data_IF_426904793605
#
_entry.id   IF_426904793605
#
_cell.length_a   1.000
_cell.length_b   1.000
_cell.length_c   1.000
_cell.angle_alpha   90.00
_cell.angle_beta   90.00
_cell.angle_gamma   90.00
#
_symmetry.space_group_name_H-M   'P 1'
#
loop_
_entity.id
_entity.type
_entity.pdbx_description
1 polymer ?
#
# COMPACT_ATOMS: atom_id res chain seq x y z
N UNK A 1 -55.81 21.85 -28.30
CA UNK A 1 -54.43 21.93 -28.28
C UNK A 1 -53.36 22.01 -27.80
N UNK A 2 -54.29 22.39 -26.12
CA UNK A 2 -53.36 22.66 -25.55
C UNK A 2 -53.02 22.03 -24.58
N UNK A 3 -54.23 20.86 -24.44
CA UNK A 3 -53.88 19.77 -23.29
C UNK A 3 -53.09 18.58 -23.53
N UNK A 4 -52.92 18.50 -24.34
CA UNK A 4 -52.10 17.41 -25.04
C UNK A 4 -50.72 17.67 -24.20
N UNK A 5 -49.55 19.14 -24.30
CA UNK A 5 -48.71 19.03 -23.79
C UNK A 5 -48.59 19.16 -22.50
N UNK A 6 -49.66 19.50 -21.86
CA UNK A 6 -48.96 19.20 -20.19
C UNK A 6 -48.95 17.99 -19.94
N UNK A 7 -49.84 16.72 -20.69
CA UNK A 7 -49.48 15.40 -20.28
C UNK A 7 -48.48 14.91 -20.76
N UNK A 8 -47.65 15.19 -21.75
CA UNK A 8 -46.26 15.28 -21.93
C UNK A 8 -45.55 15.61 -20.90
N UNK A 9 -45.37 16.68 -20.14
CA UNK A 9 -44.81 17.27 -19.15
C UNK A 9 -44.38 16.58 -18.50
N UNK A 10 -45.34 16.07 -17.65
CA UNK A 10 -46.08 15.10 -16.25
C UNK A 10 -44.94 13.58 -16.61
N UNK A 11 -45.31 13.05 -17.49
CA UNK A 11 -44.69 11.48 -18.07
C UNK A 11 -43.15 12.04 -17.94
N UNK A 12 -42.50 13.24 -18.49
CA UNK A 12 -41.24 13.05 -18.41
C UNK A 12 -40.66 13.04 -16.89
N UNK A 13 -41.39 13.70 -16.08
CA UNK A 13 -40.70 14.09 -14.73
C UNK A 13 -41.41 13.24 -13.93
N UNK A 14 -41.76 12.36 -14.32
CA UNK A 14 -42.16 10.65 -13.54
C UNK A 14 -40.93 10.10 -14.11
N UNK A 15 -40.55 10.11 -15.71
CA UNK A 15 -39.43 9.38 -15.67
C UNK A 15 -37.99 9.78 -15.28
N UNK A 16 -37.59 10.75 -14.79
CA UNK A 16 -36.66 11.47 -14.33
C UNK A 16 -36.01 11.06 -13.15
N UNK A 17 -37.15 11.08 -11.88
CA UNK A 17 -37.50 10.44 -10.49
C UNK A 17 -37.55 8.91 -10.68
N UNK A 18 -38.00 7.95 -11.50
CA UNK A 18 -37.40 6.77 -11.41
C UNK A 18 -36.15 6.29 -12.00
N UNK A 19 -35.43 7.29 -12.68
CA UNK A 19 -33.87 7.10 -13.04
C UNK A 19 -33.20 7.33 -11.82
N UNK A 20 -33.51 8.52 -11.12
CA UNK A 20 -32.67 9.18 -10.03
C UNK A 20 -33.08 8.03 -8.73
N UNK A 21 -34.02 7.74 -8.55
CA UNK A 21 -34.33 6.76 -7.14
C UNK A 21 -33.64 5.07 -7.25
N UNK A 22 -33.26 4.66 -9.10
CA UNK A 22 -32.56 3.24 -8.64
C UNK A 22 -31.12 3.76 -8.62
N UNK A 23 -30.44 4.87 -8.84
CA UNK A 23 -29.58 5.15 -8.85
C UNK A 23 -28.86 5.25 -6.92
N UNK A 24 -30.02 6.53 -6.27
CA UNK A 24 -29.98 6.42 -4.84
C UNK A 24 -30.48 5.11 -3.92
N UNK A 25 -30.73 4.39 -4.73
CA UNK A 25 -31.41 3.30 -3.86
C UNK A 25 -30.24 2.53 -3.80
N UNK A 26 -28.91 2.50 -4.49
CA UNK A 26 -28.00 1.71 -4.39
C UNK A 26 -26.97 2.46 -2.53
N UNK A 27 -26.88 3.46 -3.12
CA UNK A 27 -26.80 4.98 -1.79
C UNK A 27 -27.11 4.14 -0.27
N UNK A 28 -28.57 4.16 -0.22
CA UNK A 28 -29.41 4.19 0.67
C UNK A 28 -29.22 2.77 1.24
N UNK A 29 -29.17 1.62 0.68
CA UNK A 29 -28.78 0.35 0.73
C UNK A 29 -27.80 -0.10 1.34
N UNK A 30 -26.12 0.77 0.26
CA UNK A 30 -24.90 1.12 1.33
C UNK A 30 -25.03 1.80 2.59
N UNK A 31 -25.36 2.80 2.78
CA UNK A 31 -25.89 3.52 3.93
C UNK A 31 -26.53 2.55 5.11
N UNK A 32 -27.49 1.99 4.46
CA UNK A 32 -28.73 0.93 5.49
C UNK A 32 -27.40 -0.31 6.13
N UNK A 33 -27.07 -0.86 5.14
CA UNK A 33 -26.00 -1.92 5.39
C UNK A 33 -24.57 -1.22 5.82
N UNK A 34 -23.91 -0.08 5.79
CA UNK A 34 -23.45 0.70 7.16
C UNK A 34 -24.08 0.88 8.26
N UNK A 35 -24.80 1.26 8.41
CA UNK A 35 -26.12 1.37 9.40
C UNK A 35 -25.85 0.74 10.14
N UNK A 36 -26.19 -1.12 9.65
CA UNK A 36 -26.36 -2.04 10.71
C UNK A 36 -25.52 -3.07 10.43
N UNK A 37 -23.94 -3.06 10.04
CA UNK A 37 -22.84 -3.05 10.64
C UNK A 37 -22.09 -2.15 11.56
N UNK A 38 -22.60 -0.61 12.08
CA UNK A 38 -22.22 -0.03 12.66
C UNK A 38 -23.20 -0.43 14.04
N UNK A 39 -24.40 -1.18 13.89
CA UNK A 39 -24.82 -1.71 14.84
C UNK A 39 -23.75 -2.79 16.10
N UNK A 40 -23.27 -2.99 15.33
CA UNK A 40 -21.92 -3.77 16.00
C UNK A 40 -20.84 -3.17 16.93
N UNK A 41 -21.00 -1.32 16.55
CA UNK A 41 -20.38 -0.38 17.49
C UNK A 41 -21.23 0.13 18.40
N UNK A 42 -22.61 -0.77 18.88
CA UNK A 42 -23.08 -0.52 20.43
C UNK A 42 -22.24 -1.10 21.25
N UNK A 43 -21.22 -2.35 21.23
CA UNK A 43 -20.08 -2.45 21.91
C UNK A 43 -19.49 -1.22 22.24
N UNK A 44 -19.09 -0.25 21.61
CA UNK A 44 -18.33 0.88 21.52
C UNK A 44 -19.14 2.19 21.93
N UNK A 45 -20.43 1.45 22.67
CA UNK A 45 -21.05 2.43 23.63
C UNK A 45 -21.04 2.13 25.20
N UNK A 46 -20.18 1.54 25.74
CA UNK A 46 -19.81 0.70 26.85
C UNK A 46 -17.81 1.29 27.02
N UNK A 47 -17.39 1.66 25.71
CA UNK A 47 -16.32 2.62 25.86
C UNK A 47 -16.57 3.80 24.85
N UNK A 48 -17.53 5.18 25.41
CA UNK A 48 -17.89 6.12 25.21
C UNK A 48 -16.68 6.73 25.09
N UNK A 49 -15.13 7.08 24.41
CA UNK A 49 -13.72 7.63 25.06
C UNK A 49 -14.02 8.96 24.91
N UNK A 50 -15.09 9.75 24.68
CA UNK A 50 -15.52 10.98 24.57
C UNK A 50 -15.72 11.14 25.76
N UNK A 51 -16.41 10.63 27.32
CA UNK A 51 -16.86 10.39 28.25
C UNK A 51 -15.99 11.09 29.22
N UNK A 52 -14.64 10.31 28.73
CA UNK A 52 -13.53 10.54 29.43
C UNK A 52 -12.03 11.28 28.90
N UNK A 53 -12.64 12.45 27.84
CA UNK A 53 -12.23 13.14 27.14
C UNK A 53 -12.52 14.57 27.71
N UNK A 54 -11.36 15.42 28.95
CA UNK A 54 -11.49 16.51 29.58
C UNK A 54 -10.82 17.76 28.63
N UNK A 55 -11.50 18.56 28.73
CA UNK A 55 -11.28 20.37 27.82
C UNK A 55 -10.10 20.28 27.69
N UNK A 56 -8.60 19.68 28.40
CA UNK A 56 -7.60 19.51 28.15
C UNK A 56 -7.00 18.84 27.25
N UNK A 57 -7.44 17.62 27.22
CA UNK A 57 -7.44 16.47 26.17
C UNK A 57 -8.13 17.41 24.98
N UNK A 58 -9.24 17.70 24.49
CA UNK A 58 -9.43 17.76 23.62
C UNK A 58 -8.71 19.21 22.67
N UNK A 59 -8.05 20.20 23.87
CA UNK A 59 -7.34 20.92 23.23
C UNK A 59 -5.96 20.28 22.63
N UNK A 60 -5.48 19.81 23.35
CA UNK A 60 -4.08 18.83 23.07
C UNK A 60 -4.77 18.27 21.41
N UNK A 61 -5.43 17.58 21.54
CA UNK A 61 -6.45 16.70 19.89
C UNK A 61 -5.78 17.47 19.04
N UNK A 62 -6.96 18.99 19.11
CA UNK A 62 -7.44 19.34 18.36
C UNK A 62 -5.98 20.53 17.58
N UNK A 63 -5.32 20.93 18.36
CA UNK A 63 -3.90 21.34 18.41
C UNK A 63 -2.86 20.62 17.35
N UNK A 64 -2.79 19.20 17.73
CA UNK A 64 -1.99 18.46 17.33
C UNK A 64 -2.51 17.61 15.67
N UNK A 65 -3.82 17.63 15.48
CA UNK A 65 -3.88 17.44 14.12
C UNK A 65 -3.87 18.39 13.89
N UNK A 66 -3.83 19.83 13.78
CA UNK A 66 -3.73 21.52 12.98
C UNK A 66 -2.55 21.36 12.91
N UNK A 67 -1.56 20.89 13.38
CA UNK A 67 0.03 20.52 13.14
C UNK A 67 0.04 19.67 12.69
N UNK A 68 -0.61 18.68 12.61
CA UNK A 68 -0.29 17.48 11.64
C UNK A 68 -0.51 17.85 10.13
N UNK A 69 -1.53 18.56 9.84
CA UNK A 69 -2.14 18.41 8.44
C UNK A 69 -1.60 20.05 8.50
N UNK A 70 -1.13 20.74 8.77
CA UNK A 70 -0.19 22.27 8.51
C UNK A 70 0.80 21.08 7.57
N UNK A 71 1.84 20.29 8.51
CA UNK A 71 3.35 19.76 8.37
C UNK A 71 2.84 19.12 6.97
N UNK A 72 2.19 18.41 6.66
CA UNK A 72 1.88 17.58 5.51
C UNK A 72 1.45 18.70 4.30
N UNK A 73 0.46 19.32 4.63
CA UNK A 73 0.14 20.75 3.25
C UNK A 73 1.92 21.56 2.93
N UNK A 74 2.52 21.79 3.91
CA UNK A 74 3.60 22.43 3.85
C UNK A 74 4.48 21.66 3.13
N UNK A 75 4.94 20.56 3.42
CA UNK A 75 5.97 19.32 2.95
C UNK A 75 5.59 19.10 1.37
N UNK A 76 4.26 18.42 1.51
CA UNK A 76 3.58 18.03 0.10
C UNK A 76 3.62 19.13 -1.24
N UNK A 77 3.32 20.40 -0.54
CA UNK A 77 2.99 21.27 -1.57
C UNK A 77 4.98 22.14 -2.13
N UNK A 78 6.02 21.36 -1.32
CA UNK A 78 7.27 21.41 -1.60
C UNK A 78 7.44 20.41 -2.51
N UNK A 79 7.11 19.21 -2.06
CA UNK A 79 6.97 17.90 -2.45
C UNK A 79 6.82 18.31 -4.10
N UNK A 80 5.84 18.45 -4.31
CA UNK A 80 5.01 18.96 -5.92
C UNK A 80 5.53 19.18 -6.66
N UNK A 81 6.15 21.01 -6.11
CA UNK A 81 7.32 21.38 -7.10
C UNK A 81 7.96 20.81 -7.41
N UNK A 82 8.92 20.12 -6.44
CA UNK A 82 10.03 19.53 -7.17
C UNK A 82 9.74 18.19 -7.82
N UNK A 83 8.60 17.52 -8.07
CA UNK A 83 7.56 16.71 -8.90
C UNK A 83 7.83 16.90 -10.44
N UNK A 84 7.42 18.53 -10.06
CA UNK A 84 6.75 18.85 -11.10
C UNK A 84 8.02 19.34 -11.92
N UNK A 85 8.67 20.35 -11.73
CA UNK A 85 9.73 20.56 -12.45
C UNK A 85 10.94 19.65 -12.70
N UNK A 86 11.06 18.17 -11.92
CA UNK A 86 11.72 17.09 -12.62
C UNK A 86 11.02 16.58 -13.86
N UNK A 87 9.52 16.34 -14.09
CA UNK A 87 8.91 15.72 -14.72
C UNK A 87 8.70 16.95 -16.20
N UNK A 88 8.93 17.86 -15.70
CA UNK A 88 8.22 18.90 -16.71
C UNK A 88 8.58 18.57 -18.41
N UNK A 89 9.90 18.50 -18.52
CA UNK A 89 10.10 17.56 -20.01
C UNK A 89 9.57 16.70 -20.50
N UNK A 90 9.18 15.53 -19.38
CA UNK A 90 8.46 14.48 -19.57
C UNK A 90 6.80 14.66 -20.31
N UNK A 91 6.01 15.80 -19.65
CA UNK A 91 4.54 15.84 -19.53
C UNK A 91 4.84 16.47 -20.89
N UNK A 92 5.41 17.71 -21.12
CA UNK A 92 5.57 18.68 -22.23
C UNK A 92 5.98 17.45 -23.80
N UNK A 93 7.23 16.64 -23.39
CA UNK A 93 7.63 15.98 -24.74
C UNK A 93 5.93 14.90 -24.89
N UNK A 94 5.22 14.52 -24.23
CA UNK A 94 4.73 13.47 -24.28
C UNK A 94 3.24 13.73 -24.80
N UNK A 95 2.98 15.35 -24.84
CA UNK A 95 1.92 15.70 -24.65
C UNK A 95 1.02 15.55 -23.48
N UNK A 96 1.08 15.36 -22.24
CA UNK A 96 0.40 15.04 -21.29
C UNK A 96 -0.55 15.90 -21.06
N UNK A 97 -2.20 15.80 -20.70
CA UNK A 97 -3.14 17.13 -20.75
C UNK A 97 -3.49 17.07 -19.11
N UNK A 98 -3.46 18.75 -19.13
CA UNK A 98 -3.12 18.93 -17.72
C UNK A 98 -4.23 18.17 -17.16
N UNK A 99 -5.73 17.98 -17.47
CA UNK A 99 -6.25 16.75 -16.23
C UNK A 99 -5.50 15.91 -15.82
N UNK A 100 -5.14 15.16 -17.14
CA UNK A 100 -4.65 14.00 -16.33
C UNK A 100 -3.41 13.91 -15.88
N UNK A 101 -2.79 15.41 -15.50
CA UNK A 101 -1.40 15.46 -14.64
C UNK A 101 -2.38 15.54 -13.42
N UNK A 102 -3.26 16.72 -13.01
CA UNK A 102 -4.01 16.88 -11.76
C UNK A 102 -4.50 15.81 -11.28
N UNK A 103 -5.48 15.10 -11.60
CA UNK A 103 -6.39 14.08 -11.41
C UNK A 103 -5.66 12.61 -11.36
N UNK A 104 -5.12 12.02 -12.38
CA UNK A 104 -4.51 10.82 -12.53
C UNK A 104 -3.40 10.56 -11.78
N UNK A 105 -2.66 11.29 -12.16
CA UNK A 105 -1.05 11.93 -11.18
C UNK A 105 -1.00 12.17 -9.80
N UNK A 106 -1.06 13.59 -9.22
CA UNK A 106 -1.14 14.13 -8.79
C UNK A 106 -2.04 13.99 -7.69
N UNK A 107 -3.39 14.01 -8.11
CA UNK A 107 -4.44 13.38 -7.03
C UNK A 107 -4.20 12.08 -6.20
N UNK A 108 -3.63 11.19 -6.64
CA UNK A 108 -3.12 10.08 -6.62
C UNK A 108 -1.48 9.53 -5.70
N UNK A 109 -0.43 10.78 -6.49
CA UNK A 109 0.55 11.01 -5.76
C UNK A 109 0.44 11.66 -4.11
N UNK A 110 -0.31 12.70 -4.14
CA UNK A 110 -0.94 13.09 -2.67
C UNK A 110 -0.73 11.94 -1.58
N UNK A 111 -1.96 11.61 -1.58
CA UNK A 111 -2.11 10.30 -0.83
C UNK A 111 -1.07 9.48 -0.73
N UNK A 112 -0.73 8.77 -1.68
CA UNK A 112 1.09 7.63 -1.28
C UNK A 112 1.74 8.89 -0.68
N UNK A 113 2.16 10.06 -1.15
CA UNK A 113 3.29 10.89 -0.75
C UNK A 113 3.28 11.15 0.67
N UNK A 114 1.90 11.32 1.13
CA UNK A 114 1.47 11.56 3.02
C UNK A 114 1.53 10.18 3.50
N UNK A 115 0.72 9.15 2.85
CA UNK A 115 1.10 7.78 4.06
C UNK A 115 2.32 7.97 3.88
N UNK A 116 3.43 7.22 2.86
CA UNK A 116 4.79 6.99 3.07
C UNK A 116 5.53 7.85 4.18
N UNK A 117 5.30 8.94 4.23
CA UNK A 117 5.93 9.91 5.40
C UNK A 117 5.25 9.98 6.86
N UNK A 118 3.75 9.54 6.61
CA UNK A 118 2.77 9.70 7.75
C UNK A 118 4.03 9.90 9.14
N UNK A 119 4.97 8.77 9.68
CA UNK A 119 5.12 8.70 10.97
C UNK A 119 5.87 10.03 10.84
N UNK A 120 6.85 10.54 9.75
CA UNK A 120 7.35 11.58 10.15
C UNK A 120 6.86 13.00 10.01
N UNK A 121 5.72 12.89 9.16
CA UNK A 121 4.68 14.42 9.73
C UNK A 121 4.11 13.95 11.39
N UNK A 122 3.65 12.93 11.81
CA UNK A 122 3.49 12.71 12.60
C UNK A 122 4.41 13.23 14.23
N UNK A 123 5.46 13.07 14.06
CA UNK A 123 6.64 13.19 14.65
C UNK A 123 6.80 14.59 14.61
N UNK A 124 7.09 15.36 13.54
CA UNK A 124 7.30 16.89 13.33
C UNK A 124 6.24 17.44 13.95
N UNK A 125 4.56 17.05 13.36
CA UNK A 125 3.76 17.74 14.28
C UNK A 125 3.39 17.88 15.87
N UNK A 126 4.53 16.41 16.67
CA UNK A 126 4.52 15.98 18.13
C UNK A 126 5.59 17.16 18.22
N UNK A 127 6.39 17.51 17.65
CA UNK A 127 8.02 18.36 17.83
C UNK A 127 7.42 19.83 17.84
N UNK A 128 7.04 19.96 16.86
CA UNK A 128 6.57 21.76 16.83
C UNK A 128 5.22 22.04 17.55
N UNK A 129 4.31 20.94 18.44
CA UNK A 129 3.51 21.35 18.90
C UNK A 129 3.76 21.51 20.28
N UNK A 130 4.72 20.55 20.73
CA UNK A 130 4.79 20.93 22.06
C UNK A 130 6.11 21.17 22.40
N UNK A 131 7.21 21.66 21.59
CA UNK A 131 8.31 22.99 21.82
C UNK A 131 7.85 23.73 21.86
N UNK A 132 6.25 24.32 21.27
CA UNK A 132 5.45 25.54 21.29
C UNK A 132 4.65 25.27 22.77
N UNK A 133 4.30 24.55 23.22
CA UNK A 133 3.63 24.47 24.70
C UNK A 133 4.65 24.62 25.53
N UNK A 134 5.73 23.98 25.64
CA UNK A 134 6.78 24.56 26.40
C UNK A 134 7.66 25.52 26.40
N UNK A 135 7.95 25.99 25.29
CA UNK A 135 8.29 27.56 25.01
C UNK A 135 7.35 28.23 26.03
N UNK A 136 5.91 28.51 26.00
CA UNK A 136 4.95 29.15 26.17
C UNK A 136 4.64 28.75 27.67
N UNK A 137 5.14 27.84 28.47
CA UNK A 137 5.50 27.52 29.98
C UNK A 137 4.03 26.89 30.17
N UNK A 138 3.10 26.12 29.33
CA UNK A 138 2.19 25.53 29.77
C UNK A 138 2.61 23.89 29.91
N UNK A 139 3.29 23.65 29.28
CA UNK A 139 3.74 21.86 30.27
C UNK A 139 3.89 22.29 31.58
N UNK A 140 4.91 23.32 31.97
CA UNK A 140 5.28 23.44 33.27
C UNK A 140 4.22 23.51 34.21
N UNK A 141 3.15 25.00 33.58
CA UNK A 141 1.65 25.10 34.80
C UNK A 141 1.23 23.86 34.77
N UNK A 142 1.25 22.73 33.22
CA UNK A 142 0.04 21.59 33.58
C UNK A 142 1.06 20.44 34.30
N UNK A 143 2.10 20.74 34.33
CA UNK A 143 2.60 19.88 35.20
C UNK A 143 2.63 20.27 36.93
N UNK A 144 3.05 21.67 36.91
CA UNK A 144 2.77 22.13 38.54
C UNK A 144 1.27 22.18 38.92
N UNK A 145 0.05 22.28 38.44
CA UNK A 145 -0.85 21.57 38.38
C UNK A 145 -1.27 20.05 38.99
N UNK A 146 -0.24 19.30 39.44
CA UNK A 146 -0.49 18.01 39.58
C UNK A 146 -0.43 17.04 38.86
N UNK A 147 -0.82 17.41 37.27
CA UNK A 147 -1.10 16.53 35.92
C UNK A 147 0.36 15.67 35.90
N UNK A 148 0.40 14.29 36.04
CA UNK A 148 1.32 13.50 35.68
C UNK A 148 1.78 13.40 33.91
N UNK A 149 2.99 13.39 34.16
CA UNK A 149 3.65 13.26 32.69
C UNK A 149 3.01 12.27 31.36
N UNK A 150 2.44 11.04 32.35
CA UNK A 150 1.58 10.25 31.49
C UNK A 150 0.35 10.49 31.21
N UNK A 151 -0.24 11.17 32.01
CA UNK A 151 -1.73 11.63 31.64
C UNK A 151 -1.55 12.31 30.59
N UNK A 152 0.13 13.88 30.68
CA UNK A 152 -0.16 14.70 29.81
C UNK A 152 -0.22 13.61 28.29
N UNK A 153 1.03 12.69 28.21
CA UNK A 153 0.85 11.91 27.02
C UNK A 153 -0.45 11.09 26.58
N UNK A 154 -1.71 11.26 27.15
CA UNK A 154 -2.72 10.60 27.03
C UNK A 154 -3.37 10.86 25.79
N UNK A 155 -3.58 12.26 25.41
CA UNK A 155 -4.53 12.96 24.52
C UNK A 155 -3.16 12.60 23.31
N UNK A 156 -2.05 12.58 23.46
CA UNK A 156 -1.38 12.42 22.28
C UNK A 156 -1.19 11.09 21.62
N UNK A 157 -1.49 10.10 22.52
CA UNK A 157 -1.93 8.27 22.17
C UNK A 157 -3.27 8.48 20.97
N UNK A 158 -4.04 9.05 22.06
CA UNK A 158 -5.58 8.84 21.63
C UNK A 158 -5.19 9.62 19.92
N UNK A 159 -4.61 10.54 19.54
CA UNK A 159 -4.73 11.26 18.01
C UNK A 159 -3.41 9.95 17.64
N UNK A 160 -2.77 9.61 18.25
CA UNK A 160 -1.71 8.71 17.35
C UNK A 160 -2.72 7.18 17.06
N UNK A 161 -3.53 7.31 17.91
CA UNK A 161 -4.81 5.85 17.29
C UNK A 161 -5.33 6.29 15.69
N UNK A 162 -6.12 7.37 16.28
CA UNK A 162 -6.77 7.87 15.00
C UNK A 162 -6.11 7.92 13.85
N UNK A 163 -4.99 8.57 13.77
CA UNK A 163 -4.17 8.88 12.38
C UNK A 163 -3.00 7.69 11.96
N UNK A 164 -3.27 6.55 13.14
CA UNK A 164 -2.36 5.07 12.86
C UNK A 164 -3.39 4.43 11.91
N UNK A 165 -4.84 4.25 12.60
CA UNK A 165 -5.92 3.92 12.18
C UNK A 165 -6.69 4.57 10.95
N UNK A 166 -6.04 5.87 10.42
CA UNK A 166 -6.50 6.71 8.55
C UNK A 166 -5.47 6.10 7.86
N UNK A 167 -4.41 6.33 8.31
CA UNK A 167 -2.82 5.36 7.60
C UNK A 167 -2.99 4.04 7.23
N UNK A 168 -3.67 3.07 8.00
CA UNK A 168 -3.67 1.74 7.77
C UNK A 168 -4.99 1.77 7.04
N UNK A 169 -5.82 2.49 7.14
CA UNK A 169 -7.05 2.71 5.96
C UNK A 169 -6.64 2.85 4.27
N UNK A 170 -5.94 4.01 4.64
CA UNK A 170 -5.16 4.53 3.05
C UNK A 170 -4.59 3.92 2.52
N UNK A 171 -3.92 2.32 3.68
CA UNK A 171 -2.72 1.69 2.79
C UNK A 171 -3.27 0.50 2.37
N UNK A 172 -3.87 0.03 3.32
CA UNK A 172 -4.85 -0.98 3.01
C UNK A 172 -5.84 -1.08 1.65
N UNK A 173 -6.53 0.24 1.32
CA UNK A 173 -7.58 0.24 0.49
C UNK A 173 -7.32 1.14 -0.48
N UNK A 174 -6.97 2.57 -0.47
CA UNK A 174 -7.28 3.84 -0.96
C UNK A 174 -6.11 3.65 -1.88
N UNK A 175 -4.68 4.06 -1.31
CA UNK A 175 -3.74 3.76 -1.87
C UNK A 175 -3.57 3.12 -3.31
N UNK A 176 -3.48 1.43 -2.75
CA UNK A 176 -3.29 0.50 -3.72
C UNK A 176 -4.06 1.00 -5.02
N UNK A 177 -5.38 1.78 -5.45
CA UNK A 177 -6.47 1.50 -6.44
C UNK A 177 -5.56 3.21 -7.23
N UNK A 178 -5.34 3.87 -6.31
CA UNK A 178 -4.67 5.43 -6.81
C UNK A 178 -2.94 4.96 -7.70
N UNK A 179 -2.55 3.86 -6.92
CA UNK A 179 -1.28 3.76 -7.37
C UNK A 179 -1.12 2.72 -8.62
N UNK A 180 -2.46 2.35 -8.91
CA UNK A 180 -2.68 1.69 -10.26
C UNK A 180 -2.94 2.62 -11.45
N UNK A 181 -3.71 3.71 -11.28
CA UNK A 181 -3.80 4.53 -11.85
C UNK A 181 -2.43 5.87 -12.20
N UNK A 182 -1.83 5.89 -10.92
CA UNK A 182 -0.54 6.71 -11.41
C UNK A 182 0.85 6.48 -12.09
N UNK A 183 0.70 4.53 -11.91
CA UNK A 183 1.60 3.70 -12.39
C UNK A 183 0.93 4.02 -14.08
N UNK A 184 -0.09 3.66 -14.70
CA UNK A 184 -0.90 3.61 -15.85
C UNK A 184 -0.49 5.10 -16.48
N UNK A 185 -1.01 5.96 -15.95
CA UNK A 185 -0.20 7.60 -16.33
C UNK A 185 1.33 7.77 -16.66
N UNK A 186 2.27 7.75 -15.71
CA UNK A 186 3.70 7.39 -15.71
C UNK A 186 3.88 6.33 -16.65
N UNK A 187 3.49 5.37 -16.77
CA UNK A 187 3.68 4.44 -18.04
C UNK A 187 3.43 4.99 -19.73
N UNK A 188 2.44 5.94 -19.70
CA UNK A 188 1.73 6.51 -20.83
C UNK A 188 2.64 7.97 -20.94
N UNK A 189 2.56 8.97 -20.12
CA UNK A 189 3.54 10.15 -20.53
C UNK A 189 4.76 10.54 -19.75
N UNK A 190 5.39 9.32 -18.72
CA UNK A 190 6.87 9.55 -18.34
C UNK A 190 7.46 8.19 -19.09
N UNK A 191 7.31 7.77 -19.76
CA UNK A 191 8.19 6.37 -20.58
C UNK A 191 8.68 5.83 -19.19
N UNK A 192 8.09 5.32 -18.20
CA UNK A 192 8.41 4.20 -17.42
C UNK A 192 8.03 3.40 -17.80
N UNK A 193 9.35 2.25 -18.92
CA UNK A 193 8.66 1.15 -18.91
C UNK A 193 8.01 0.32 -18.13
N UNK A 194 7.07 -0.31 -18.12
CA UNK A 194 6.90 -1.42 -17.29
C UNK A 194 7.75 -2.66 -18.15
N UNK A 195 8.17 -3.51 -17.10
CA UNK A 195 9.44 -4.38 -17.39
C UNK A 195 8.44 -5.72 -18.22
N UNK A 196 8.45 -5.61 -19.48
CA UNK A 196 7.91 -6.69 -20.37
C UNK A 196 8.33 -7.40 -20.55
N UNK A 197 9.62 -7.99 -19.76
CA UNK A 197 10.18 -9.60 -20.31
C UNK A 197 10.59 -9.57 -19.14
N UNK A 198 10.58 -10.92 -18.86
CA UNK A 198 11.31 -11.56 -18.25
C UNK A 198 12.12 -13.14 -18.88
N UNK A 199 13.47 -13.40 -17.99
CA UNK A 199 14.33 -14.51 -18.25
C UNK A 199 14.38 -15.42 -17.51
N UNK A 200 14.31 -16.75 -17.78
CA UNK A 200 14.92 -17.73 -16.89
C UNK A 200 13.62 -17.88 -15.81
N UNK A 201 12.57 -17.82 -16.26
CA UNK A 201 10.94 -18.08 -15.21
C UNK A 201 10.65 -19.42 -15.00
N UNK A 202 10.82 -19.49 -13.64
CA UNK A 202 10.27 -20.91 -13.46
C UNK A 202 9.25 -20.90 -12.10
N UNK A 203 8.57 -21.77 -12.50
CA UNK A 203 7.24 -21.59 -11.78
C UNK A 203 6.52 -23.20 -11.26
N UNK A 204 6.05 -23.28 -10.44
CA UNK A 204 5.15 -24.63 -9.56
C UNK A 204 3.56 -24.23 -10.38
N UNK A 205 3.36 -24.79 -11.32
CA UNK A 205 1.37 -24.70 -11.69
C UNK A 205 1.05 -25.57 -11.49
N UNK A 206 1.04 -26.73 -10.86
CA UNK A 206 0.63 -27.38 -9.97
C UNK A 206 1.72 -28.45 -8.68
N UNK A 207 0.61 -29.64 -7.87
CA UNK A 207 1.20 -30.28 -7.29
C UNK A 207 2.27 -30.61 -8.09
N UNK A 208 3.70 -30.78 -7.86
CA UNK A 208 4.44 -31.47 -8.87
C UNK A 208 4.57 -31.26 -10.44
N UNK A 209 4.21 -30.00 -10.31
CA UNK A 209 4.17 -29.69 -12.32
C UNK A 209 5.00 -28.27 -11.88
N UNK A 210 6.05 -28.34 -12.47
CA UNK A 210 6.54 -27.40 -12.81
C UNK A 210 7.02 -27.05 -14.34
N UNK A 211 6.32 -25.44 -14.61
CA UNK A 211 6.74 -24.76 -15.63
C UNK A 211 8.11 -23.74 -15.68
N UNK A 212 8.91 -24.12 -16.60
CA UNK A 212 9.75 -23.37 -17.10
C UNK A 212 9.66 -22.50 -18.42
N UNK A 213 10.47 -21.28 -18.72
CA UNK A 213 10.75 -20.48 -19.85
C UNK A 213 12.10 -19.88 -19.97
N UNK A 214 12.45 -20.00 -21.22
CA UNK A 214 13.82 -18.96 -21.16
C UNK A 214 13.30 -17.90 -20.80
N UNK A 215 12.49 -17.23 -22.37
CA UNK A 215 12.44 -15.64 -21.98
C UNK A 215 10.83 -15.78 -22.26
N UNK A 216 10.27 -14.42 -21.64
CA UNK A 216 8.63 -14.36 -21.54
C UNK A 216 8.38 -12.71 -22.20
N UNK A 217 7.76 -12.55 -23.28
CA UNK A 217 7.60 -11.03 -23.78
C UNK A 217 5.96 -10.97 -23.28
N UNK A 218 6.11 -9.95 -21.87
CA UNK A 218 4.58 -9.56 -21.83
C UNK A 218 3.65 -8.52 -22.81
N UNK A 219 4.57 -8.44 -23.95
CA UNK A 219 4.11 -7.34 -24.85
C UNK A 219 2.99 -7.98 -25.83
N UNK A 220 3.67 -9.16 -25.84
CA UNK A 220 3.23 -10.07 -27.21
C UNK A 220 2.53 -11.16 -26.22
N UNK A 221 2.53 -11.32 -25.07
CA UNK A 221 1.87 -12.50 -24.57
C UNK A 221 2.44 -13.62 -24.47
N UNK A 222 4.23 -14.05 -24.76
CA UNK A 222 4.43 -14.73 -25.67
C UNK A 222 6.11 -15.42 -24.86
N UNK A 223 6.38 -16.64 -24.54
CA UNK A 223 7.23 -17.42 -23.82
C UNK A 223 7.58 -17.94 -24.86
N UNK A 224 9.26 -18.38 -24.71
CA UNK A 224 10.60 -18.99 -25.71
C UNK A 224 10.91 -19.92 -24.68
N UNK A 225 11.35 -21.02 -25.42
CA UNK A 225 11.61 -21.87 -25.07
C UNK A 225 10.81 -22.79 -23.63
N UNK A 226 9.80 -23.31 -24.21
CA UNK A 226 8.69 -23.52 -22.44
C UNK A 226 9.20 -24.96 -22.49
N UNK A 227 9.67 -25.27 -21.11
CA UNK A 227 9.38 -26.90 -20.70
C UNK A 227 8.42 -26.81 -19.51
N UNK A 228 7.68 -28.21 -19.28
CA UNK A 228 6.24 -28.58 -18.31
C UNK A 228 7.43 -29.68 -18.18
N UNK A 229 7.60 -29.91 -16.73
CA UNK A 229 8.05 -30.96 -15.87
C UNK A 229 6.76 -32.03 -15.19
N UNK A 230 5.92 -32.97 -15.09
CA UNK A 230 5.24 -33.11 -14.04
C UNK A 230 6.53 -34.81 -13.49
N UNK A 231 6.14 -34.67 -12.42
CA UNK A 231 6.78 -35.59 -10.90
C UNK A 231 5.52 -35.63 -10.15
N UNK A 232 6.16 -37.52 -10.67
CA UNK A 232 5.21 -38.45 -9.02
C UNK A 232 6.16 -38.69 -8.30
N UNK A 233 6.14 -38.95 -7.03
CA UNK A 233 6.59 -39.37 -6.21
C UNK A 233 8.31 -38.65 -6.54
N UNK A 234 8.68 -37.79 -6.49
CA UNK A 234 10.14 -37.52 -6.96
C UNK A 234 10.59 -37.88 -8.56
N UNK A 235 9.87 -38.34 -8.92
CA UNK A 235 10.40 -39.72 -10.44
C UNK A 235 9.77 -38.29 -11.41
N UNK A 236 10.71 -37.82 -12.41
CA UNK A 236 9.88 -37.29 -13.41
C UNK A 236 9.21 -38.12 -14.46
N UNK A 237 7.44 -38.17 -14.41
CA UNK A 237 6.72 -38.61 -15.33
C UNK A 237 6.68 -38.29 -16.84
N UNK A 238 6.57 -37.31 -17.24
CA UNK A 238 6.47 -36.23 -18.40
C UNK A 238 7.12 -34.89 -18.15
N UNK A 239 7.89 -34.95 -19.37
CA UNK A 239 8.40 -33.86 -20.30
C UNK A 239 8.10 -33.29 -21.00
N UNK A 240 7.01 -31.81 -21.27
CA UNK A 240 7.16 -31.19 -22.71
C UNK A 240 7.65 -30.34 -22.67
N UNK A 241 8.38 -29.98 -23.68
CA UNK A 241 8.65 -28.94 -24.51
C UNK A 241 8.10 -28.13 -25.49
N UNK A 242 7.89 -27.28 -25.63
CA UNK A 242 7.80 -26.14 -26.98
C UNK A 242 8.92 -25.06 -27.09
N UNK A 243 8.47 -24.61 -28.83
CA UNK A 243 9.78 -23.41 -29.10
C UNK A 243 9.24 -22.61 -28.65
N UNK A 244 7.42 -21.91 -28.60
CA UNK A 244 6.91 -21.16 -28.12
C UNK A 244 6.14 -21.41 -27.06
N UNK A 245 5.22 -20.58 -26.50
CA UNK A 245 3.91 -20.58 -25.88
C UNK A 245 2.88 -19.31 -26.19
N UNK A 246 1.92 -19.22 -26.64
CA UNK A 246 1.51 -18.05 -26.50
C UNK A 246 -0.07 -17.90 -25.90
N UNK A 247 -0.52 -17.10 -24.74
CA UNK A 247 -1.61 -16.74 -23.90
C UNK A 247 -2.86 -16.34 -24.96
N UNK A 248 -3.95 -17.25 -25.21
CA UNK A 248 -4.91 -17.23 -25.83
C UNK A 248 -6.12 -16.03 -24.81
N UNK A 249 -5.98 -14.68 -25.40
CA UNK A 249 -6.77 -13.55 -25.49
C UNK A 249 -8.05 -13.60 -25.54
N UNK A 250 -8.44 -14.34 -26.26
CA UNK A 250 -9.58 -14.46 -27.10
C UNK A 250 -10.64 -15.27 -26.29
N UNK A 251 -10.38 -16.32 -25.62
CA UNK A 251 -11.00 -17.38 -25.03
C UNK A 251 -11.63 -16.69 -23.82
N UNK A 252 -13.02 -17.04 -23.26
CA UNK A 252 -13.52 -16.50 -21.96
C UNK A 252 -13.08 -17.29 -21.10
N UNK A 253 -12.35 -18.66 -21.54
CA UNK A 253 -11.40 -19.17 -20.21
C UNK A 253 -10.55 -18.68 -19.81
N UNK A 254 -10.18 -18.46 -18.58
CA UNK A 254 -8.45 -18.57 -17.91
C UNK A 254 -7.79 -19.46 -18.27
N UNK A 255 -6.74 -19.31 -18.59
CA UNK A 255 -5.52 -20.27 -18.46
C UNK A 255 -5.06 -20.82 -19.64
N UNK A 256 -5.68 -20.71 -20.78
CA UNK A 256 -5.72 -21.43 -21.84
C UNK A 256 -4.75 -20.14 -23.03
N UNK A 257 -3.56 -21.58 -23.18
CA UNK A 257 -2.02 -21.62 -23.89
C UNK A 257 -1.90 -22.24 -25.16
N UNK A 258 -1.78 -21.90 -26.14
CA UNK A 258 -1.64 -22.51 -27.40
C UNK A 258 0.24 -22.51 -27.51
N UNK A 259 0.60 -23.96 -27.73
CA UNK A 259 1.92 -24.56 -27.68
C UNK A 259 2.36 -24.43 -29.37
N UNK A 260 3.56 -24.13 -29.91
CA UNK A 260 4.29 -24.45 -30.83
C UNK A 260 5.32 -25.36 -31.06
N UNK A 261 5.25 -25.68 -31.92
CA UNK A 261 6.52 -26.96 -32.19
C UNK A 261 6.95 -28.16 -30.88
N UNK A 262 5.59 -28.71 -30.32
CA UNK A 262 5.80 -29.60 -29.37
C UNK A 262 6.02 -30.81 -29.41
N UNK A 263 6.46 -30.70 -28.21
CA UNK A 263 7.07 -32.59 -27.95
C UNK A 263 6.92 -32.58 -25.99
N UNK A 264 5.80 -33.92 -26.43
CA UNK A 264 5.70 -34.41 -25.17
C UNK A 264 6.39 -35.86 -24.80
N UNK A 265 6.84 -35.83 -24.07
CA UNK A 265 8.31 -37.18 -23.71
C UNK A 265 7.44 -37.65 -22.57
N UNK A 266 6.53 -38.96 -22.02
CA UNK A 266 6.52 -39.68 -21.31
C UNK A 266 7.12 -40.70 -21.11
N UNK A 267 7.33 -40.68 -19.76
CA UNK A 267 8.58 -41.81 -18.80
C UNK A 267 7.57 -43.29 -18.65
N UNK A 268 7.65 -44.37 -18.36
CA UNK A 268 6.82 -45.59 -17.97
C UNK A 268 8.05 -46.34 -17.73
N UNK A 269 8.65 -45.94 -16.61
CA UNK A 269 9.65 -47.13 -15.89
C UNK A 269 11.31 -46.95 -17.42
N UNK A 270 11.43 -48.06 -17.68
CA UNK A 270 12.40 -48.05 -18.78
C UNK A 270 12.14 -47.49 -20.14
N UNK A 271 10.59 -47.22 -20.25
CA UNK A 271 10.25 -47.50 -21.81
C UNK A 271 9.89 -45.72 -21.89
N UNK A 272 10.00 -44.90 -23.19
CA UNK A 272 9.85 -43.80 -23.84
C UNK A 272 8.26 -44.06 -24.87
N UNK A 273 8.06 -43.12 -24.25
CA UNK A 273 6.82 -42.61 -25.10
C UNK A 273 6.60 -41.19 -26.06
N UNK A 274 6.67 -40.70 -27.35
CA UNK A 274 7.36 -39.66 -27.52
C UNK A 274 5.88 -39.04 -28.84
N UNK A 275 5.40 -38.21 -28.33
CA UNK A 275 4.52 -37.54 -29.40
C UNK A 275 5.24 -35.89 -29.24
N UNK A 276 4.82 -35.64 -30.56
CA UNK A 276 5.23 -34.21 -30.59
C UNK A 276 4.20 -33.84 -32.41
N UNK A 277 3.90 -32.57 -32.59
CA UNK A 277 3.01 -31.90 -33.24
C UNK A 277 3.09 -30.22 -33.46
N UNK A 278 2.68 -29.39 -34.70
CA UNK A 278 3.14 -28.17 -34.64
C UNK A 278 2.34 -27.77 -33.97
N UNK A 279 1.18 -27.40 -33.72
CA UNK A 279 0.21 -26.76 -32.60
C UNK A 279 -0.57 -27.70 -31.46
N UNK A 280 -0.60 -27.44 -30.41
CA UNK A 280 -1.84 -27.78 -29.07
C UNK A 280 -1.62 -26.70 -28.50
N UNK A 281 -3.20 -26.69 -28.27
CA UNK A 281 -3.91 -26.09 -27.59
C UNK A 281 -4.07 -26.76 -25.84
N UNK A 282 -3.63 -26.05 -24.65
CA UNK A 282 -3.52 -26.90 -23.36
C UNK A 282 -3.90 -25.76 -22.42
N UNK A 283 -4.29 -26.01 -21.23
CA UNK A 283 -5.06 -25.49 -20.04
C UNK A 283 -3.76 -25.79 -18.96
N UNK A 284 -2.92 -24.31 -19.00
CA UNK A 284 -1.86 -24.14 -18.02
C UNK A 284 -2.45 -23.45 -16.81
N UNK A 285 -2.36 -23.76 -15.36
CA UNK A 285 -2.80 -22.76 -14.85
C UNK A 285 -1.70 -21.86 -14.22
N UNK A 286 -1.35 -21.39 -15.01
CA UNK A 286 -0.30 -19.93 -14.85
C UNK A 286 -0.83 -18.47 -15.75
N UNK A 287 -1.61 -17.84 -15.29
CA UNK A 287 -1.65 -16.64 -16.05
C UNK A 287 -0.23 -15.61 -16.50
N UNK A 288 -0.30 -14.58 -17.78
CA UNK A 288 0.80 -13.50 -17.66
C UNK A 288 1.36 -12.42 -16.40
N UNK A 289 0.26 -12.43 -15.75
CA UNK A 289 0.82 -11.66 -14.26
C UNK A 289 1.76 -12.26 -13.52
N UNK A 290 1.33 -13.78 -13.23
CA UNK A 290 2.69 -14.74 -12.94
C UNK A 290 4.06 -14.65 -13.23
N UNK A 291 4.25 -14.65 -14.31
CA UNK A 291 5.10 -14.74 -15.17
C UNK A 291 6.14 -13.02 -15.04
N UNK A 292 5.68 -11.99 -15.17
CA UNK A 292 6.40 -10.90 -15.17
C UNK A 292 6.42 -9.91 -14.03
N UNK A 293 7.50 -9.87 -13.40
CA UNK A 293 7.26 -9.16 -11.96
C UNK A 293 7.97 -7.29 -12.23
N UNK A 294 6.83 -6.50 -12.11
CA UNK A 294 6.93 -5.36 -12.62
C UNK A 294 7.25 -4.44 -11.33
N UNK A 295 8.34 -4.15 -11.12
CA UNK A 295 8.73 -3.10 -10.02
C UNK A 295 7.79 -1.83 -9.15
N UNK A 296 7.67 -2.14 -8.32
CA UNK A 296 6.33 -1.63 -7.55
C UNK A 296 4.95 -2.45 -7.58
N UNK A 297 4.89 -3.21 -8.22
CA UNK A 297 3.72 -4.08 -8.32
C UNK A 297 3.32 -4.52 -6.68
N UNK A 298 3.84 -4.76 -6.14
CA UNK A 298 3.38 -5.04 -4.93
C UNK A 298 2.30 -4.05 -4.30
N UNK A 299 2.71 -2.81 -4.33
CA UNK A 299 1.52 -1.83 -3.98
C UNK A 299 0.66 -1.59 -4.51
N UNK A 300 0.80 -2.14 -5.73
CA UNK A 300 -1.18 -2.26 -6.31
C UNK A 300 -2.08 -2.77 -5.55
N UNK A 301 -1.46 -3.65 -4.75
CA UNK A 301 -2.95 -4.67 -4.48
C UNK A 301 -3.69 -3.99 -3.02
N UNK A 302 -4.40 -4.59 -2.67
CA UNK A 302 -5.28 -4.17 -1.80
C UNK A 302 -4.79 -4.94 -0.71
N UNK A 303 -4.83 -4.76 0.55
CA UNK A 303 -4.16 -5.77 1.72
C UNK A 303 -4.96 -7.01 1.46
N UNK A 304 -6.15 -7.56 2.07
CA UNK A 304 -6.41 -8.84 1.39
C UNK A 304 -6.04 -9.52 -0.26
N UNK A 305 -6.09 -8.69 -1.18
CA UNK A 305 -5.44 -9.18 -2.46
C UNK A 305 -4.34 -9.87 -2.15
N UNK A 306 -3.23 -8.78 -1.40
CA UNK A 306 -2.02 -9.06 -1.08
C UNK A 306 -1.83 -10.24 -0.50
N UNK A 307 -2.25 -10.22 0.44
CA UNK A 307 -2.32 -11.63 1.03
C UNK A 307 -2.91 -13.09 0.42
N UNK A 308 -3.64 -12.97 -0.21
CA UNK A 308 -4.20 -13.82 -0.98
C UNK A 308 -3.52 -14.11 -2.27
N UNK A 309 -2.84 -13.51 -2.63
CA UNK A 309 -1.54 -13.20 -3.47
C UNK A 309 -0.39 -14.31 -3.15
N UNK A 310 0.34 -13.60 -1.99
CA UNK A 310 1.19 -14.43 -0.85
C UNK A 310 1.24 -15.70 -1.17
N UNK A 311 -0.41 -16.39 -0.66
CA UNK A 311 -0.87 -17.54 0.02
C UNK A 311 -0.79 -18.45 -1.25
N UNK A 312 -0.70 -17.73 -2.56
CA UNK A 312 -0.45 -18.79 -3.78
C UNK A 312 0.37 -18.77 -4.21
N UNK A 313 1.49 -17.59 -4.53
CA UNK A 313 2.80 -17.86 -4.56
C UNK A 313 3.60 -18.48 -3.78
N UNK A 314 3.31 -18.16 -2.49
CA UNK A 314 4.02 -19.68 -1.84
C UNK A 314 3.47 -20.75 -2.22
N UNK A 315 2.28 -21.51 -2.03
CA UNK A 315 1.92 -22.89 -2.61
C UNK A 315 2.51 -22.94 -3.92
N UNK A 316 2.87 -21.95 -4.73
CA UNK A 316 3.40 -22.22 -6.58
C UNK A 316 4.96 -21.99 -6.10
N UNK A 317 5.63 -21.97 -5.01
CA UNK A 317 7.21 -22.13 -4.95
C UNK A 317 7.65 -20.76 -5.40
N UNK A 318 7.66 -20.04 -5.88
CA UNK A 318 7.69 -18.73 -6.48
C UNK A 318 8.71 -18.00 -5.72
N UNK A 319 10.38 -17.62 -6.28
CA UNK A 319 10.81 -17.21 -5.32
C UNK A 319 10.72 -15.14 -5.27
N UNK A 320 9.78 -14.55 -5.57
CA UNK A 320 9.16 -13.46 -5.72
C UNK A 320 8.61 -12.76 -4.40
N UNK A 321 8.37 -14.16 -3.71
CA UNK A 321 7.39 -13.84 -2.79
C UNK A 321 7.80 -12.77 -1.71
N UNK A 322 8.90 -12.87 -1.44
CA UNK A 322 9.69 -12.19 -0.52
C UNK A 322 9.09 -10.57 -0.40
N UNK A 323 9.35 -9.74 -1.46
CA UNK A 323 8.64 -8.72 -1.63
C UNK A 323 7.09 -8.05 -1.05
N UNK A 324 6.60 -9.00 -1.41
CA UNK A 324 5.26 -8.64 -1.10
C UNK A 324 4.98 -9.24 0.50
N UNK A 325 5.77 -10.05 1.14
CA UNK A 325 5.71 -10.38 2.22
C UNK A 325 6.10 -8.82 3.26
N UNK A 326 7.01 -8.24 2.80
CA UNK A 326 7.69 -7.25 3.12
C UNK A 326 6.90 -6.51 3.15
N UNK A 327 6.36 -5.90 1.75
CA UNK A 327 5.15 -5.01 1.76
C UNK A 327 4.19 -4.99 2.68
N UNK A 328 3.34 -6.10 2.80
CA UNK A 328 2.16 -6.59 3.70
C UNK A 328 2.30 -6.29 5.07
N UNK A 329 3.93 -6.55 5.78
CA UNK A 329 4.51 -6.56 7.20
C UNK A 329 4.30 -5.10 7.27
N UNK A 330 5.47 -3.84 6.45
CA UNK A 330 5.19 -3.12 6.52
C UNK A 330 3.89 -2.02 6.70
N UNK A 331 3.06 -2.57 5.67
CA UNK A 331 2.08 -1.17 6.07
C UNK A 331 1.59 -1.72 7.35
N UNK A 332 1.70 -3.04 8.44
CA UNK A 332 1.00 -2.68 9.58
C UNK A 332 1.79 -2.24 10.60
N UNK A 333 3.44 -2.57 10.50
CA UNK A 333 4.68 -2.13 11.27
C UNK A 333 4.52 -0.22 11.16
N UNK A 334 4.65 0.09 10.16
CA UNK A 334 4.61 1.60 9.92
C UNK A 334 3.75 2.74 10.78
N UNK A 335 2.17 2.09 10.77
CA UNK A 335 1.08 2.44 11.52
C UNK A 335 1.54 2.53 13.14
N UNK A 336 2.35 1.49 13.48
CA UNK A 336 2.74 1.47 14.83
C UNK A 336 4.21 2.27 15.06
N UNK A 337 4.81 2.54 13.89
CA UNK A 337 5.50 3.87 14.23
C UNK A 337 5.58 5.24 14.99
N UNK A 338 4.02 6.09 13.93
CA UNK A 338 3.55 7.12 15.12
C UNK A 338 3.34 6.70 16.64
N UNK A 339 3.23 5.64 16.71
CA UNK A 339 2.93 5.68 18.45
C UNK A 339 4.50 6.02 19.16
N UNK A 340 5.17 5.28 18.50
CA UNK A 340 6.89 4.86 19.39
C UNK A 340 7.72 6.90 18.94
N UNK A 341 7.31 7.19 17.80
CA UNK A 341 8.10 8.57 17.61
C UNK A 341 7.26 8.84 18.32
N UNK A 342 6.02 9.42 18.09
CA UNK A 342 5.29 10.15 19.32
C UNK A 342 5.66 10.48 20.99
N UNK A 343 5.84 9.05 21.48
CA UNK A 343 6.42 8.86 22.56
C UNK A 343 7.69 9.96 22.72
N UNK A 344 8.64 9.31 21.65
CA UNK A 344 9.95 10.15 21.55
C UNK A 344 9.98 11.58 21.29
N UNK A 345 8.69 12.31 20.31
CA UNK A 345 8.90 13.71 20.45
C UNK A 345 8.46 14.22 21.32
N UNK A 346 7.34 13.90 22.13
CA UNK A 346 6.68 14.33 23.62
C UNK A 346 7.78 14.68 24.61
N UNK A 347 8.37 13.35 24.94
CA UNK A 347 9.86 13.25 25.98
C UNK A 347 10.96 14.49 25.51
N UNK A 348 10.90 14.16 24.06
CA UNK A 348 12.42 15.08 23.91
C UNK A 348 12.02 16.46 23.77
N UNK A 349 10.90 17.27 23.71
CA UNK A 349 9.98 18.24 23.52
C UNK A 349 9.73 18.64 24.53
N UNK A 350 9.21 17.86 25.63
CA UNK A 350 8.11 18.75 26.99
C UNK A 350 9.20 19.71 27.83
N UNK A 351 10.77 19.85 27.60
CA UNK A 351 11.30 20.51 28.61
C UNK A 351 12.12 21.97 27.77
N UNK A 352 11.94 22.70 27.87
CA UNK A 352 12.05 23.92 27.60
C UNK A 352 13.50 23.78 27.51
N UNK A 353 14.33 24.36 26.15
CA UNK A 353 15.68 23.72 26.14
C UNK A 353 16.26 25.26 25.79
N UNK A 354 18.01 25.34 25.88
CA UNK A 354 18.24 26.82 25.41
C UNK A 354 18.41 26.82 23.78
N UNK A 355 18.50 25.65 23.37
CA UNK A 355 18.65 25.66 21.55
C UNK A 355 17.10 25.94 20.92
N UNK A 356 16.29 26.50 21.66
CA UNK A 356 14.51 26.58 20.76
C UNK A 356 13.98 25.91 20.43
N UNK A 357 12.98 26.21 19.56
CA UNK A 357 12.32 25.31 18.87
C UNK A 357 13.21 24.52 17.56
N UNK A 358 14.24 25.17 16.27
CA UNK A 358 14.88 24.80 15.74
C UNK A 358 15.85 23.16 16.02
N UNK A 359 16.59 23.55 17.27
CA UNK A 359 17.28 22.30 17.83
C UNK A 359 16.36 21.20 17.99
N UNK A 360 15.03 21.63 18.89
CA UNK A 360 13.98 20.34 19.00
C UNK A 360 13.92 19.59 17.63
N UNK A 361 13.78 20.66 16.19
CA UNK A 361 13.13 20.25 15.04
C UNK A 361 14.30 19.66 14.20
N UNK A 362 15.49 19.99 14.56
CA UNK A 362 16.87 19.41 13.98
C UNK A 362 16.54 18.32 14.28
N UNK A 363 16.86 18.01 15.80
CA UNK A 363 17.32 16.54 15.97
C UNK A 363 15.87 15.53 15.99
N UNK A 364 14.48 16.05 15.77
CA UNK A 364 13.39 14.92 15.38
C UNK A 364 13.35 15.00 13.95
N UNK A 365 13.96 15.97 13.00
CA UNK A 365 14.32 15.68 11.49
C UNK A 365 15.12 14.54 11.78
N UNK A 366 16.23 14.66 11.91
CA UNK A 366 17.06 13.43 11.77
C UNK A 366 17.12 11.92 12.33
N UNK A 367 16.19 12.07 13.76
CA UNK A 367 15.79 10.87 14.16
C UNK A 367 14.74 10.35 12.80
N UNK A 368 13.54 11.19 12.25
CA UNK A 368 12.92 11.00 11.11
C UNK A 368 13.40 9.91 10.32
N UNK A 369 14.48 10.78 9.51
CA UNK A 369 15.03 10.16 8.08
C UNK A 369 16.02 8.85 9.05
N UNK A 370 16.39 8.79 10.08
CA UNK A 370 17.39 7.60 10.68
C UNK A 370 16.09 6.52 10.75
N UNK A 371 15.02 6.51 11.32
CA UNK A 371 14.19 5.90 11.03
C UNK A 371 13.44 5.57 9.82
N UNK A 372 13.57 5.82 8.81
CA UNK A 372 12.74 5.84 7.40
C UNK A 372 14.27 5.03 6.72
N UNK A 373 15.21 5.44 7.33
CA UNK A 373 16.68 5.18 6.40
C UNK A 373 16.78 3.71 6.94
N UNK A 374 16.60 2.98 8.31
CA UNK A 374 16.67 2.16 8.78
C UNK A 374 15.80 0.95 8.38
N UNK A 375 14.08 1.28 8.39
CA UNK A 375 12.97 0.96 7.44
C UNK A 375 13.24 0.28 5.70
N UNK A 376 13.84 1.43 5.08
CA UNK A 376 14.45 1.20 4.00
C UNK A 376 15.69 0.00 3.98
N UNK A 377 16.78 0.18 4.37
CA UNK A 377 17.81 -0.82 4.70
C UNK A 377 17.11 -2.07 5.02
N UNK A 378 16.72 -2.44 6.03
CA UNK A 378 16.04 -3.57 6.41
C UNK A 378 15.33 -4.23 5.68
N UNK A 379 14.19 -3.61 5.04
CA UNK A 379 13.47 -4.08 3.47
C UNK A 379 14.65 -4.70 2.72
N UNK A 380 15.41 -4.01 2.47
CA UNK A 380 16.12 -4.57 1.20
C UNK A 380 16.85 -5.45 1.61
N UNK A 381 17.75 -5.94 2.65
CA UNK A 381 17.96 -7.13 3.25
C UNK A 381 17.42 -8.20 3.76
N UNK A 382 15.87 -7.94 3.80
CA UNK A 382 15.12 -9.27 3.45
C UNK A 382 14.82 -9.36 1.75
N UNK A 383 14.88 -8.98 1.21
CA UNK A 383 14.90 -8.72 -0.44
C UNK A 383 16.11 -9.50 -0.76
N UNK A 384 17.17 -9.23 -0.27
CA UNK A 384 18.32 -9.52 -0.73
C UNK A 384 19.23 -10.40 -0.35
N UNK A 385 19.07 -10.60 0.93
CA UNK A 385 19.74 -11.24 1.43
C UNK A 385 19.31 -12.86 2.88
N UNK A 386 17.34 -12.88 2.34
CA UNK A 386 16.74 -14.04 2.25
C UNK A 386 16.91 -13.73 4.03
N UNK A 387 16.74 -12.36 4.39
CA UNK A 387 16.38 -12.06 5.71
C UNK A 387 14.64 -12.43 6.18
N UNK A 388 14.33 -13.18 7.80
CA UNK A 388 13.00 -12.88 7.45
C UNK A 388 12.00 -11.55 7.23
N UNK A 389 10.79 -11.57 6.24
CA UNK A 389 9.93 -10.37 5.89
C UNK A 389 9.28 -9.87 7.01
N UNK A 390 9.01 -10.65 7.96
CA UNK A 390 8.33 -10.08 9.13
C UNK A 390 9.40 -9.20 10.23
N UNK A 391 10.88 -9.72 10.67
CA UNK A 391 11.62 -8.86 11.12
C UNK A 391 12.27 -8.02 10.38
N UNK A 392 11.99 -8.22 8.95
CA UNK A 392 12.92 -6.92 8.40
C UNK A 392 11.68 -5.60 8.56
N UNK A 393 10.12 -5.58 8.66
CA UNK A 393 9.50 -4.74 8.84
C UNK A 393 9.89 -4.08 10.21
N UNK A 394 9.48 -5.27 10.96
CA UNK A 394 9.60 -4.97 12.52
C UNK A 394 10.74 -4.50 13.36
N UNK A 395 12.23 -4.37 12.64
CA UNK A 395 13.05 -4.04 13.22
C UNK A 395 13.36 -2.60 13.63
N UNK A 396 13.10 -1.85 12.41
CA UNK A 396 13.01 -0.30 12.78
C UNK A 396 12.21 0.29 14.45
N UNK A 397 11.05 -0.29 14.25
CA UNK A 397 10.25 -0.24 15.11
C UNK A 397 10.50 -0.85 16.83
N UNK A 398 10.93 -1.99 16.81
CA UNK A 398 11.76 -2.80 18.19
C UNK A 398 13.19 -1.71 18.55
N UNK A 399 13.96 -1.14 17.56
CA UNK A 399 14.90 -0.31 17.89
C UNK A 399 14.30 1.11 18.18
N UNK A 400 13.48 1.61 17.90
CA UNK A 400 13.22 2.99 18.34
C UNK A 400 12.27 2.95 19.26
N UNK A 401 11.53 1.95 19.56
CA UNK A 401 10.81 1.93 20.90
C UNK A 401 11.74 1.38 22.04
N UNK A 402 13.26 1.48 21.85
CA UNK A 402 14.28 1.34 23.04
C UNK A 402 15.04 2.62 23.17
N UNK A 403 14.98 3.49 21.65
CA UNK A 403 15.06 4.62 21.87
C UNK A 403 13.77 5.39 22.83
N UNK A 404 12.75 5.37 22.81
CA UNK A 404 11.13 5.75 22.94
C UNK A 404 11.31 5.48 24.43
N UNK A 405 11.77 3.98 25.55
CA UNK A 405 11.69 4.11 26.79
C UNK A 405 12.91 4.92 27.09
N UNK A 406 14.47 5.24 27.01
CA UNK A 406 14.46 5.87 27.55
C UNK A 406 14.59 7.20 27.40
N UNK A 407 13.97 7.76 26.12
CA UNK A 407 13.77 9.36 26.25
C UNK A 407 12.56 9.55 27.17
N UNK A 408 11.45 8.46 27.32
CA UNK A 408 10.41 8.69 28.31
C UNK A 408 10.66 8.51 29.82
N UNK A 409 11.98 7.45 29.98
CA UNK A 409 12.50 8.12 31.52
C UNK A 409 13.56 9.04 31.80
N UNK A 410 13.72 9.61 30.78
CA UNK A 410 14.44 10.83 31.18
C UNK A 410 13.36 12.27 31.01
N UNK A 411 12.00 12.19 30.62
CA UNK A 411 11.11 13.03 30.53
C UNK A 411 10.64 14.02 31.67
N UNK A 412 10.50 15.06 31.80
CA UNK A 412 10.19 15.44 33.20
C UNK A 412 8.68 14.66 34.03
N UNK A 413 9.08 14.58 35.05
CA UNK A 413 8.29 14.18 36.29
C UNK A 413 7.29 15.30 36.85
#
# INVERSE_FOLDING_TARGET
>A
MKDFKKIRKHRRLYRTGRWASRKFGWLIRAVRWLAHKLRFLRIFRFLNPFRYIKKLDWYIIKKFLGYYFFSIALIISIAIVFDFNENLSKFTEHHAPARAIIFDYYANFVPYFANLFSALFVFVAVILFTTKLASNSEIIAILASGVSFKRLLRPYMITCVLLSALSFGLSAYVIPHGTVIRQNFETMYMNKKKNTSAENVQLQVDKGVIAYMQHYDNSMKRGYGFCLDKFQDKKLVSHLTAMDIQYDTISDSKYHWQLSNWKIRKLQGMKEHITSGAQKDTIIAMEPTDLVYSKGQQETFTSPELRDYISKQINRGSGNVVQYEVEYHKRIASSFASFILTIIGVSLSARKRKGGMGAALGVGLALSFGYIMLQTVSATFAIQANFPPVLAAWLPNFLFAIVAYFCYRKAPR
#
